data_IF_398548165353
#
_entry.id   IF_398548165353
#
_cell.length_a   1.000
_cell.length_b   1.000
_cell.length_c   1.000
_cell.angle_alpha   90.00
_cell.angle_beta   90.00
_cell.angle_gamma   90.00
#
_symmetry.space_group_name_H-M   'P 1'
#
loop_
_entity.id
_entity.type
_entity.pdbx_description
1 polymer ?
#
# COMPACT_ATOMS: atom_id res chain seq x y z
N UNK A 1 11.75 -0.42 0.69
CA UNK A 1 9.90 -1.06 1.36
C UNK A 1 9.04 -1.58 0.30
N UNK A 2 8.95 -1.35 -0.85
CA UNK A 2 8.21 -2.75 -1.21
C UNK A 2 8.88 -3.78 -1.59
N UNK A 3 10.17 -4.05 -1.61
CA UNK A 3 10.78 -5.68 -1.85
C UNK A 3 10.19 -5.93 -0.17
N UNK A 4 9.79 -5.36 1.21
CA UNK A 4 10.11 -5.89 2.34
C UNK A 4 8.78 -6.47 2.75
N UNK A 5 7.33 -5.60 2.14
CA UNK A 5 6.45 -6.14 2.12
C UNK A 5 6.13 -7.30 1.03
N UNK A 6 6.70 -7.46 -0.40
CA UNK A 6 6.65 -8.74 -1.01
C UNK A 6 7.68 -9.91 -0.10
N UNK A 7 8.56 -9.30 0.20
CA UNK A 7 9.54 -10.74 1.27
C UNK A 7 8.31 -11.11 2.50
N UNK A 8 7.79 -10.38 2.97
CA UNK A 8 7.13 -10.55 4.47
C UNK A 8 7.99 -10.14 5.26
N UNK A 9 8.57 -9.33 5.18
CA UNK A 9 9.43 -8.62 6.48
C UNK A 9 8.68 -7.44 6.84
N UNK A 10 8.03 -6.97 6.22
CA UNK A 10 7.09 -5.97 7.56
C UNK A 10 5.80 -6.47 7.29
N UNK A 11 5.18 -7.13 8.46
CA UNK A 11 3.79 -7.52 8.41
C UNK A 11 3.37 -5.81 8.59
N UNK A 12 1.83 -5.85 7.71
CA UNK A 12 1.07 -5.30 7.80
C UNK A 12 -0.45 -5.96 8.75
N UNK A 13 -0.29 -4.67 10.06
CA UNK A 13 -1.50 -5.60 11.16
C UNK A 13 -2.45 -6.26 10.20
N UNK A 14 -3.05 -7.46 10.30
CA UNK A 14 -4.51 -7.91 9.77
C UNK A 14 -5.27 -7.31 10.26
N UNK A 15 -5.42 -6.60 11.61
CA UNK A 15 -7.05 -5.93 11.67
C UNK A 15 -6.42 -4.57 11.65
N UNK A 16 -6.47 -4.45 10.40
CA UNK A 16 -6.50 -3.02 9.61
C UNK A 16 -7.70 -2.27 9.42
N UNK A 17 -7.05 -0.58 9.83
CA UNK A 17 -8.01 0.21 9.48
C UNK A 17 -8.15 0.29 8.06
N UNK A 18 -9.33 0.15 7.91
CA UNK A 18 -9.99 0.12 6.52
C UNK A 18 -8.87 1.48 5.32
N UNK A 19 -8.65 0.88 3.89
CA UNK A 19 -8.09 1.74 3.51
C UNK A 19 -8.93 3.14 3.14
N UNK A 20 -8.24 4.25 3.77
CA UNK A 20 -9.28 5.55 3.68
C UNK A 20 -8.47 6.36 2.81
N UNK A 21 -7.68 6.72 1.88
CA UNK A 21 -7.36 7.62 1.25
C UNK A 21 -8.65 7.35 -0.18
N UNK A 22 -8.67 8.37 -0.62
CA UNK A 22 -8.95 8.28 -2.31
C UNK A 22 -8.18 8.36 -2.69
N UNK A 23 -8.47 7.55 -4.32
CA UNK A 23 -7.41 7.81 -5.44
C UNK A 23 -6.68 8.78 -5.51
N UNK A 24 -7.06 10.26 -5.57
CA UNK A 24 -6.35 11.02 -5.57
C UNK A 24 -5.23 11.34 -4.95
N UNK A 25 -5.25 10.98 -3.23
CA UNK A 25 -4.03 10.55 -2.49
C UNK A 25 -3.03 10.11 -2.99
N UNK A 26 -3.50 8.96 -4.09
CA UNK A 26 -2.82 7.89 -4.01
C UNK A 26 -1.76 8.10 -5.61
N UNK A 27 -2.47 8.86 -6.39
CA UNK A 27 -1.89 9.80 -7.49
C UNK A 27 -0.80 10.84 -6.54
N UNK A 28 -1.20 11.12 -6.10
CA UNK A 28 -0.25 12.58 -5.19
C UNK A 28 0.62 11.97 -4.62
N UNK A 29 0.31 10.84 -4.52
CA UNK A 29 1.80 9.77 -3.81
C UNK A 29 2.80 9.52 -4.57
N UNK A 30 2.16 8.92 -5.87
CA UNK A 30 3.21 8.54 -6.89
C UNK A 30 3.90 9.18 -7.59
N UNK A 31 3.20 10.86 -7.95
CA UNK A 31 3.84 12.03 -8.12
C UNK A 31 4.98 12.55 -7.74
N UNK A 32 4.65 12.63 -5.70
CA UNK A 32 5.49 12.78 -5.18
C UNK A 32 7.03 12.29 -5.02
N UNK A 33 7.11 10.53 -5.28
CA UNK A 33 8.00 9.57 -5.95
C UNK A 33 8.40 9.70 -7.09
N UNK A 34 7.89 10.57 -7.60
CA UNK A 34 7.91 10.28 -9.09
C UNK A 34 9.01 11.52 -9.08
N UNK A 35 8.68 12.67 -8.39
CA UNK A 35 9.66 14.19 -8.69
C UNK A 35 10.89 13.55 -7.29
N UNK A 36 10.70 12.46 -6.60
CA UNK A 36 12.22 12.43 -5.75
C UNK A 36 11.62 13.22 -4.73
N UNK A 37 10.45 13.94 -4.14
CA UNK A 37 10.06 14.73 -2.78
C UNK A 37 10.09 13.60 -1.89
N UNK A 38 10.14 13.88 -0.41
CA UNK A 38 9.86 12.79 0.61
C UNK A 38 8.27 13.11 1.05
N UNK A 39 8.15 11.62 0.83
CA UNK A 39 6.95 11.23 1.14
C UNK A 39 6.68 10.65 2.83
N UNK A 40 7.44 11.27 3.55
CA UNK A 40 7.63 11.37 5.36
C UNK A 40 7.71 9.94 5.52
N UNK A 41 8.18 9.20 6.55
CA UNK A 41 8.90 8.36 7.39
C UNK A 41 7.62 7.21 7.50
N UNK A 42 7.43 5.74 7.53
CA UNK A 42 7.56 4.96 8.05
C UNK A 42 7.99 4.64 9.18
N UNK A 43 6.74 3.87 10.50
CA UNK A 43 7.50 3.68 12.09
C UNK A 43 7.19 2.21 12.05
N UNK A 44 8.02 1.41 12.37
CA UNK A 44 7.85 0.27 12.22
C UNK A 44 8.57 -0.47 13.94
N UNK A 45 8.12 -1.69 13.98
CA UNK A 45 8.50 -2.10 15.64
C UNK A 45 9.19 -3.69 15.61
N UNK A 46 9.85 -4.11 15.48
CA UNK A 46 10.45 -5.15 15.67
C UNK A 46 10.05 -5.94 17.07
N UNK A 47 8.95 -6.84 16.78
CA UNK A 47 8.51 -8.01 17.81
C UNK A 47 9.01 -9.29 17.43
N UNK A 48 9.93 -9.69 17.90
CA UNK A 48 10.27 -11.11 17.63
C UNK A 48 9.01 -12.31 18.34
N UNK A 49 8.30 -11.58 19.04
CA UNK A 49 7.39 -12.71 19.73
C UNK A 49 5.89 -12.57 19.76
N UNK A 50 5.45 -12.13 18.36
CA UNK A 50 4.54 -11.35 17.94
C UNK A 50 4.02 -13.30 16.98
N UNK A 51 2.54 -14.10 17.63
CA UNK A 51 2.10 -14.91 17.30
C UNK A 51 1.02 -14.24 16.12
N UNK A 52 1.36 -15.00 14.68
CA UNK A 52 0.70 -14.60 13.47
C UNK A 52 -1.04 -15.21 13.79
N UNK A 53 -1.58 -14.86 12.81
CA UNK A 53 -2.63 -15.34 12.70
C UNK A 53 -2.76 -17.04 12.15
N UNK A 54 -1.93 -17.68 11.21
CA UNK A 54 -1.70 -18.79 10.96
C UNK A 54 -1.49 -19.71 12.40
N UNK A 55 -1.02 -19.00 13.27
CA UNK A 55 -0.61 -19.51 14.57
C UNK A 55 1.25 -19.79 14.45
N UNK A 56 2.51 -19.36 13.42
CA UNK A 56 3.37 -19.04 13.58
C UNK A 56 3.72 -17.76 14.50
N UNK A 57 4.82 -17.76 14.63
CA UNK A 57 5.30 -16.79 15.81
C UNK A 57 6.62 -16.11 14.53
N UNK A 58 6.31 -14.29 14.02
CA UNK A 58 6.88 -13.95 13.77
C UNK A 58 8.36 -13.32 14.16
N UNK A 59 8.88 -14.61 14.10
CA UNK A 59 10.68 -14.26 14.41
C UNK A 59 11.30 -13.09 13.33
N UNK A 60 11.80 -11.90 13.57
CA UNK A 60 12.22 -10.93 12.95
C UNK A 60 11.27 -10.04 11.76
N UNK A 61 9.85 -10.43 12.18
CA UNK A 61 9.02 -9.28 11.23
C UNK A 61 8.96 -8.28 11.96
N UNK A 62 8.89 -6.98 11.17
CA UNK A 62 8.72 -5.64 11.34
C UNK A 62 7.15 -5.10 11.60
N UNK A 63 6.54 -5.02 12.12
CA UNK A 63 5.23 -4.36 12.59
C UNK A 63 4.89 -3.25 11.94
N UNK A 64 4.16 -3.24 11.27
CA UNK A 64 3.60 -1.35 11.03
C UNK A 64 3.10 -0.60 11.86
N UNK A 65 3.86 0.41 12.73
CA UNK A 65 3.20 1.19 13.58
C UNK A 65 2.40 2.47 12.59
N UNK A 66 3.41 3.24 11.82
CA UNK A 66 2.96 4.45 11.17
C UNK A 66 2.98 4.15 9.54
N UNK A 67 2.30 4.86 9.15
CA UNK A 67 2.62 4.69 7.51
C UNK A 67 1.89 3.82 6.82
N UNK A 68 0.68 3.00 7.34
CA UNK A 68 -0.15 1.96 7.01
C UNK A 68 -0.89 2.14 5.18
N UNK A 69 -1.04 3.30 5.29
CA UNK A 69 -1.73 3.87 4.47
C UNK A 69 -1.50 4.18 3.19
N UNK A 70 0.04 4.71 3.63
CA UNK A 70 0.95 4.75 2.34
C UNK A 70 1.44 3.37 2.08
N UNK A 71 1.82 2.49 2.61
CA UNK A 71 2.39 1.16 2.14
C UNK A 71 1.00 0.63 1.95
N UNK A 72 -0.31 0.71 1.78
CA UNK A 72 -1.35 0.00 1.12
C UNK A 72 -1.81 0.60 -0.27
N UNK A 73 -1.54 1.86 -0.03
CA UNK A 73 -1.48 2.63 -1.19
C UNK A 73 -0.68 2.31 -2.79
N UNK A 74 0.79 2.54 -1.96
CA UNK A 74 2.02 2.24 -2.80
C UNK A 74 1.58 0.31 -3.48
N UNK A 75 1.33 -0.87 -2.35
CA UNK A 75 1.04 -1.98 -3.25
C UNK A 75 -0.11 -2.00 -3.81
N UNK A 76 -1.60 -1.40 -3.29
CA UNK A 76 -2.35 -1.05 -4.36
C UNK A 76 -2.07 -0.74 -5.46
N UNK A 77 -1.31 0.45 -5.86
CA UNK A 77 -1.35 1.30 -7.52
C UNK A 77 -0.38 0.09 -7.76
N UNK A 78 1.07 0.28 -7.09
CA UNK A 78 1.84 -0.52 -8.06
C UNK A 78 1.96 -2.12 -8.58
N UNK A 79 1.80 -2.89 -7.53
CA UNK A 79 1.33 -4.57 -7.43
C UNK A 79 -0.23 -4.88 -7.96
N UNK A 80 -0.83 -3.88 -8.29
CA UNK A 80 -1.81 -4.19 -8.83
C UNK A 80 -2.90 -4.51 -7.38
N UNK A 81 -2.76 -4.64 -6.25
CA UNK A 81 -3.47 -5.11 -5.02
C UNK A 81 -5.22 -5.07 -4.90
N UNK A 82 -6.03 -5.51 -4.65
CA UNK A 82 -7.23 -4.94 -4.00
C UNK A 82 -7.22 -4.45 -2.72
N UNK A 83 -7.50 -3.28 -2.48
CA UNK A 83 -7.78 -3.00 -0.87
C UNK A 83 -9.61 -2.85 -0.41
N UNK A 84 -9.29 -3.07 1.02
CA UNK A 84 -11.00 -3.13 1.70
C UNK A 84 -10.66 -1.66 1.90
N UNK A 85 -11.87 -0.96 1.02
CA UNK A 85 -12.59 0.50 1.19
C UNK A 85 -13.11 0.75 2.96
N UNK A 86 -13.15 2.21 3.28
CA UNK A 86 -14.78 2.29 4.02
C UNK A 86 -15.56 1.62 4.27
N UNK A 87 -16.02 1.36 3.36
CA UNK A 87 -17.36 0.32 2.88
C UNK A 87 -17.01 -1.14 3.35
N UNK A 88 -16.24 -1.47 3.60
CA UNK A 88 -15.59 -2.93 3.74
C UNK A 88 -15.45 -3.54 2.28
N UNK A 89 -15.90 -2.77 1.19
CA UNK A 89 -15.84 -3.46 -0.29
C UNK A 89 -14.43 -3.73 -0.79
N UNK A 90 -14.08 -4.55 -1.48
CA UNK A 90 -12.97 -4.56 -2.10
C UNK A 90 -13.13 -3.84 -3.63
N UNK A 91 -11.76 -3.18 -3.74
CA UNK A 91 -11.67 -1.94 -4.60
C UNK A 91 -9.75 -2.00 -5.01
N UNK A 92 -10.23 -1.93 -6.71
CA UNK A 92 -9.04 -1.52 -7.23
C UNK A 92 -8.76 -0.11 -7.25
N UNK A 93 -7.53 0.56 -6.58
CA UNK A 93 -7.25 1.44 -7.09
C UNK A 93 -6.20 1.15 -8.35
N UNK A 94 -6.75 2.19 -9.84
CA UNK A 94 -6.25 2.25 -10.67
C UNK A 94 -5.58 3.66 -11.07
N UNK A 95 -4.00 3.77 -11.39
CA UNK A 95 -2.89 5.13 -11.23
C UNK A 95 -2.68 5.39 -12.67
N UNK A 96 -3.29 6.19 -13.93
CA UNK A 96 -2.95 6.24 -15.02
C UNK A 96 -1.57 7.18 -15.00
N UNK A 97 -0.40 6.98 -15.91
CA UNK A 97 0.44 7.93 -16.20
C UNK A 97 0.64 8.41 -17.58
N UNK A 98 0.65 9.60 -18.29
CA UNK A 98 0.63 9.84 -19.63
C UNK A 98 2.39 10.20 -19.98
N UNK A 99 3.43 9.58 -20.39
CA UNK A 99 4.66 9.60 -20.32
C UNK A 99 5.63 11.12 -21.02
N UNK A 100 4.38 11.78 -21.84
CA UNK A 100 4.01 12.56 -22.31
C UNK A 100 4.78 14.10 -22.23
N UNK A 101 3.25 14.67 -21.07
CA UNK A 101 3.22 14.79 -19.81
C UNK A 101 4.06 14.89 -18.32
N UNK A 102 3.97 13.55 -18.15
CA UNK A 102 5.08 13.56 -17.51
C UNK A 102 3.87 13.24 -16.10
N UNK A 103 2.76 13.09 -16.53
CA UNK A 103 1.78 13.61 -15.20
C UNK A 103 0.90 11.66 -14.80
N UNK A 104 0.90 12.07 -13.75
CA UNK A 104 -0.35 10.82 -13.05
C UNK A 104 -2.09 11.23 -12.95
N UNK A 105 -3.17 10.67 -13.28
CA UNK A 105 -4.25 10.73 -13.02
C UNK A 105 -4.57 9.25 -12.56
N UNK A 106 -5.96 10.08 -11.82
CA UNK A 106 -7.09 8.35 -11.64
C UNK A 106 -7.76 8.18 -12.67
N UNK A 107 -7.49 6.51 -12.88
CA UNK A 107 -7.78 5.86 -13.86
C UNK A 107 -9.47 6.38 -14.35
N UNK A 108 -9.71 6.95 -15.49
CA UNK A 108 -11.37 7.12 -16.05
C UNK A 108 -11.79 6.55 -17.07
N UNK A 109 -12.82 6.10 -17.22
CA UNK A 109 -13.20 6.15 -18.85
C UNK A 109 -12.55 6.72 -19.94
N UNK A 110 -12.59 8.38 -19.93
CA UNK A 110 -11.74 9.06 -21.15
C UNK A 110 -10.22 8.77 -21.63
N UNK A 111 -9.40 8.70 -20.26
CA UNK A 111 -8.46 7.77 -19.83
C UNK A 111 -8.29 6.48 -20.53
N UNK A 112 -9.19 5.89 -20.58
CA UNK A 112 -9.15 4.13 -21.34
C UNK A 112 -8.92 4.32 -22.93
N UNK A 113 -9.42 5.29 -23.19
CA UNK A 113 -9.69 5.33 -25.11
C UNK A 113 -8.21 6.50 -25.28
N UNK A 114 -7.87 7.40 -24.09
CA UNK A 114 -6.28 8.15 -24.77
C UNK A 114 -5.44 7.32 -24.96
N UNK A 115 -4.84 6.97 -26.46
CA UNK A 115 -3.36 6.25 -26.55
C UNK A 115 -2.25 6.67 -25.94
N UNK A 116 -2.38 8.05 -25.73
CA UNK A 116 -1.71 8.98 -24.95
C UNK A 116 -1.34 8.34 -23.60
N UNK A 117 -1.96 7.87 -22.90
CA UNK A 117 -2.34 7.17 -21.25
C UNK A 117 -1.88 5.98 -21.45
N UNK A 118 -0.52 5.56 -20.41
CA UNK A 118 -0.61 3.83 -19.57
C UNK A 118 -1.74 4.33 -18.69
N UNK A 119 -3.33 3.38 -18.98
CA UNK A 119 -4.13 3.41 -18.17
C UNK A 119 -4.07 2.91 -16.92
N UNK A 120 -3.13 1.80 -16.51
CA UNK A 120 -2.99 1.10 -15.16
C UNK A 120 -1.52 1.28 -15.07
N UNK A 121 -0.87 1.70 -14.17
CA UNK A 121 0.95 1.67 -14.05
C UNK A 121 1.10 0.34 -13.77
N UNK A 122 0.38 -0.60 -12.72
CA UNK A 122 0.69 -1.88 -12.57
C UNK A 122 1.26 -2.98 -13.21
N UNK A 123 0.86 -2.26 -14.37
CA UNK A 123 1.19 -3.83 -15.76
C UNK A 123 2.58 -2.99 -16.17
N UNK A 124 3.29 -1.86 -15.74
CA UNK A 124 4.54 -1.61 -15.99
C UNK A 124 5.50 -2.64 -14.88
N UNK A 125 4.60 -3.02 -13.56
CA UNK A 125 5.53 -3.73 -12.73
C UNK A 125 5.54 -5.21 -12.58
N UNK A 126 4.65 -5.61 -13.47
CA UNK A 126 4.75 -7.44 -13.77
C UNK A 126 6.03 -7.94 -14.30
N UNK A 127 6.19 -9.07 -13.71
CA UNK A 127 7.58 -9.85 -13.83
C UNK A 127 7.55 -10.30 -15.20
N UNK A 128 6.29 -10.12 -15.96
CA UNK A 128 6.46 -10.74 -17.40
C UNK A 128 6.67 -9.63 -18.42
N UNK A 129 6.54 -8.13 -17.36
CA UNK A 129 6.63 -6.79 -18.94
C UNK A 129 8.24 -7.20 -19.63
N UNK A 130 7.60 -6.85 -21.11
CA UNK A 130 8.66 -6.74 -21.48
C UNK A 130 8.38 -4.72 -21.82
N UNK A 131 9.28 -4.42 -21.78
CA UNK A 131 9.80 -2.26 -21.53
C UNK A 131 9.65 -2.13 -23.20
N UNK A 132 10.60 -2.95 -23.92
CA UNK A 132 10.45 -2.65 -25.15
C UNK A 132 9.59 -2.43 -26.07
N UNK A 133 9.06 -4.17 -25.75
CA UNK A 133 8.01 -4.25 -26.68
C UNK A 133 6.78 -3.22 -26.61
N UNK A 134 6.32 -2.71 -24.99
CA UNK A 134 5.41 -2.17 -24.84
C UNK A 134 5.45 -0.98 -25.06
N UNK A 135 7.44 0.30 -25.43
CA UNK A 135 7.20 1.25 -25.74
C UNK A 135 6.93 1.27 -26.98
N UNK A 136 7.73 0.44 -27.88
CA UNK A 136 7.16 0.25 -29.22
C UNK A 136 5.54 0.07 -29.72
N UNK A 137 4.86 -0.78 -29.00
CA UNK A 137 3.49 -0.62 -28.89
C UNK A 137 2.83 0.61 -28.69
N UNK A 138 3.56 1.49 -27.88
CA UNK A 138 2.61 2.93 -27.29
C UNK A 138 3.04 3.68 -28.31
N UNK A 139 4.03 3.86 -28.99
CA UNK A 139 4.91 4.66 -30.16
C UNK A 139 4.04 4.90 -31.07
N UNK A 140 3.64 3.19 -32.20
CA UNK A 140 2.97 2.78 -32.97
C UNK A 140 1.31 3.59 -32.69
N UNK A 141 0.97 3.31 -31.47
CA UNK A 141 -0.23 4.07 -31.43
C UNK A 141 -0.25 5.54 -31.15
N UNK A 142 0.77 6.49 -30.96
CA UNK A 142 1.29 7.51 -30.65
C UNK A 142 2.67 8.09 -31.63
N UNK A 143 2.33 8.42 -33.49
CA UNK A 143 3.43 8.50 -33.68
C UNK A 143 3.93 9.67 -34.09
N UNK A 144 4.01 10.74 -32.96
CA UNK A 144 4.43 11.87 -32.65
C UNK A 144 5.32 11.68 -31.90
N UNK A 145 5.81 10.49 -30.88
CA UNK A 145 7.00 10.34 -29.72
C UNK A 145 7.30 9.82 -30.51
N UNK A 146 8.89 10.23 -29.43
CA UNK A 146 10.11 9.23 -29.60
C UNK A 146 10.57 8.53 -28.63
N UNK A 147 10.86 6.79 -29.21
CA UNK A 147 10.56 5.65 -28.75
C UNK A 147 11.82 6.32 -27.36
N UNK A 148 13.25 6.52 -27.64
CA UNK A 148 14.11 7.14 -26.50
C UNK A 148 13.30 7.62 -25.24
N UNK A 149 12.26 8.68 -25.80
CA UNK A 149 11.66 9.45 -24.38
C UNK A 149 10.81 8.85 -23.78
N UNK A 150 10.15 8.13 -24.33
CA UNK A 150 8.61 7.46 -23.77
C UNK A 150 9.87 6.13 -22.94
N UNK A 151 10.73 6.14 -23.31
CA UNK A 151 11.52 4.72 -21.90
C UNK A 151 12.14 5.09 -21.54
N UNK A 152 12.71 6.27 -21.62
CA UNK A 152 13.56 7.22 -20.05
C UNK A 152 12.34 7.33 -19.16
N UNK A 153 11.07 7.91 -19.69
CA UNK A 153 10.01 8.32 -18.37
C UNK A 153 9.48 7.01 -18.16
N UNK A 154 9.15 6.37 -18.90
CA UNK A 154 9.00 4.86 -18.13
C UNK A 154 9.48 4.41 -17.20
N UNK A 155 10.96 4.62 -17.36
CA UNK A 155 11.94 3.65 -16.78
C UNK A 155 12.22 4.78 -15.56
N UNK A 156 12.28 5.93 -15.44
CA UNK A 156 12.26 6.97 -14.19
C UNK A 156 10.78 6.41 -13.64
N UNK A 157 9.75 6.85 -14.16
CA UNK A 157 8.44 6.04 -13.47
C UNK A 157 9.01 4.43 -12.54
N UNK A 158 8.97 3.62 -13.55
CA UNK A 158 9.84 1.58 -12.64
C UNK A 158 10.57 2.10 -11.37
N UNK A 159 11.40 3.48 -11.90
CA UNK A 159 12.35 3.33 -10.62
C UNK A 159 11.64 4.06 -9.48
N UNK A 160 10.75 4.05 -9.48
CA UNK A 160 10.01 4.59 -8.08
C UNK A 160 9.96 3.65 -7.01
N UNK A 161 10.22 2.21 -7.31
CA UNK A 161 9.97 1.41 -6.28
C UNK A 161 11.57 1.30 -5.76
N UNK A 162 12.90 2.30 -6.20
CA UNK A 162 13.84 1.91 -5.31
C UNK A 162 14.38 3.20 -4.50
N UNK A 163 13.22 4.15 -5.09
CA UNK A 163 13.82 5.29 -4.05
C UNK A 163 13.08 4.60 -2.58
N UNK A 164 13.67 5.77 -1.53
CA UNK A 164 13.91 5.80 -0.37
C UNK A 164 13.12 5.80 0.16
N UNK A 165 12.60 5.47 1.32
CA UNK A 165 12.15 5.86 2.42
C UNK A 165 12.29 5.93 3.60
N UNK A 166 12.80 6.34 4.74
CA UNK A 166 13.01 6.31 6.08
C UNK A 166 12.11 5.77 6.60
N UNK A 167 12.78 4.80 7.56
CA UNK A 167 12.31 3.88 8.08
C UNK A 167 12.78 4.04 9.81
N UNK A 168 11.60 4.24 10.88
CA UNK A 168 12.11 4.62 12.27
C UNK A 168 11.77 3.02 13.09
N UNK A 169 12.64 2.90 13.21
CA UNK A 169 12.42 1.41 14.18
C UNK A 169 12.78 1.40 15.61
N UNK A 170 11.44 1.16 15.55
CA UNK A 170 11.21 0.81 17.40
C UNK A 170 11.79 -0.41 17.86
N UNK A 171 12.24 -0.74 19.39
CA UNK A 171 13.36 -1.17 19.45
C UNK A 171 12.44 -2.51 19.97
N UNK A 172 12.78 -3.82 19.93
CA UNK A 172 12.20 -5.23 20.30
C UNK A 172 11.79 -5.10 22.14
N UNK A 173 12.58 -4.12 22.59
CA UNK A 173 12.64 -4.23 24.09
C UNK A 173 11.49 -3.68 24.85
N UNK A 174 10.50 -2.61 23.82
CA UNK A 174 9.76 -2.61 23.87
C UNK A 174 8.81 -3.03 24.49
N UNK A 175 7.71 -2.64 25.37
CA UNK A 175 6.62 -3.35 25.22
C UNK A 175 5.38 -2.84 24.67
N UNK A 176 4.10 -3.32 24.60
CA UNK A 176 3.10 -3.11 23.63
C UNK A 176 2.21 -1.44 24.08
N UNK A 177 2.50 -1.44 25.43
CA UNK A 177 2.13 -0.24 26.25
C UNK A 177 2.36 0.94 25.64
N UNK A 178 4.10 0.93 25.48
CA UNK A 178 5.11 1.94 25.50
C UNK A 178 4.91 2.40 23.57
N UNK A 179 4.74 1.07 22.94
CA UNK A 179 4.22 1.27 21.46
C UNK A 179 3.09 2.06 21.32
N UNK A 180 2.01 2.11 21.40
CA UNK A 180 0.74 2.34 21.89
C UNK A 180 1.17 3.74 22.23
N UNK A 181 1.78 3.97 23.32
CA UNK A 181 1.91 5.40 23.58
C UNK A 181 2.46 6.20 22.88
N UNK A 182 3.34 5.72 21.89
CA UNK A 182 4.36 6.37 20.99
C UNK A 182 2.83 6.66 19.79
N UNK A 183 2.64 5.26 19.68
CA UNK A 183 1.83 5.66 18.29
C UNK A 183 0.51 7.15 18.48
N UNK A 184 -0.03 6.57 19.50
CA UNK A 184 -0.59 8.03 19.77
C UNK A 184 -0.35 9.22 19.56
N UNK A 185 0.56 9.35 20.25
CA UNK A 185 1.41 10.51 20.43
C UNK A 185 1.95 11.36 18.95
N UNK A 186 2.18 10.45 18.18
CA UNK A 186 2.54 10.70 16.86
C UNK A 186 1.29 11.35 16.03
N UNK A 187 0.40 10.20 16.18
CA UNK A 187 -1.32 10.52 15.18
C UNK A 187 -2.01 11.80 15.73
N UNK A 188 -1.50 12.16 17.59
CA UNK A 188 -2.53 12.96 17.86
C UNK A 188 -2.30 14.21 17.08
N UNK A 189 -1.43 14.86 16.62
CA UNK A 189 -1.85 16.05 15.67
C UNK A 189 -2.74 15.68 14.34
N UNK A 190 -2.46 14.43 13.96
CA UNK A 190 -3.36 14.03 12.39
C UNK A 190 -4.99 13.87 13.03
N UNK A 191 -5.48 12.76 11.99
CA UNK A 191 -6.85 12.53 12.04
C UNK A 191 -6.91 12.06 12.90
N UNK A 192 -7.64 12.02 14.20
CA UNK A 192 -7.35 11.22 15.71
C UNK A 192 -7.68 9.66 15.28
N UNK A 193 -7.19 9.00 15.16
CA UNK A 193 -7.59 7.62 15.96
C UNK A 193 -8.90 7.28 16.55
N UNK A 194 -10.13 6.39 16.24
CA UNK A 194 -10.94 6.55 16.52
C UNK A 194 -10.75 5.17 18.39
N UNK A 195 -11.21 5.40 19.08
CA UNK A 195 -10.80 4.61 20.00
C UNK A 195 -10.92 3.13 19.99
N UNK A 196 -11.82 2.75 18.56
CA UNK A 196 -12.06 1.58 18.61
C UNK A 196 -10.64 0.96 17.79
N UNK A 197 -10.31 2.10 16.53
CA UNK A 197 -9.10 1.92 15.87
C UNK A 197 -7.97 1.48 16.72
N UNK A 198 -7.88 2.00 18.08
CA UNK A 198 -6.51 1.99 19.10
C UNK A 198 -7.06 0.82 20.20
N UNK A 199 -8.46 0.27 20.11
CA UNK A 199 -9.03 -1.09 20.91
C UNK A 199 -8.09 -2.10 19.91
N UNK A 200 -8.56 -2.00 18.66
CA UNK A 200 -8.38 -3.02 17.49
C UNK A 200 -6.93 -3.42 18.01
N UNK A 201 -5.84 -2.16 17.68
CA UNK A 201 -4.27 -2.31 17.57
C UNK A 201 -4.07 -3.24 18.61
N UNK A 202 -5.08 -2.87 20.51
CA UNK A 202 -4.42 -3.83 21.54
C UNK A 202 -4.77 -5.40 21.19
N UNK A 203 -5.97 -5.82 20.58
CA UNK A 203 -6.69 -6.32 20.28
C UNK A 203 -5.72 -7.77 19.70
N UNK A 204 -4.68 -6.52 18.00
CA UNK A 204 -4.53 -7.63 16.98
C UNK A 204 -2.71 -8.06 17.98
N UNK A 205 -2.16 -7.59 18.56
CA UNK A 205 -1.26 -7.85 19.36
C UNK A 205 -0.55 -8.30 20.97
N UNK A 206 -2.11 -8.86 21.40
CA UNK A 206 -2.60 -9.02 22.54
C UNK A 206 -3.08 -10.75 22.48
N UNK A 207 -2.28 -11.28 22.62
CA UNK A 207 -3.15 -13.00 22.31
C UNK A 207 -3.78 -13.40 23.58
N UNK A 208 -4.69 -12.70 25.07
CA UNK A 208 -4.99 -12.93 25.98
C UNK A 208 -6.98 -12.54 25.14
N UNK A 209 -7.15 -11.71 24.26
CA UNK A 209 -8.48 -11.79 23.48
C UNK A 209 -8.11 -12.50 22.26
N UNK A 210 -7.82 -13.64 21.74
CA UNK A 210 -8.34 -14.17 20.94
C UNK A 210 -9.16 -15.60 21.17
N UNK A 211 -9.26 -16.19 22.40
CA UNK A 211 -10.30 -16.98 22.90
C UNK A 211 -11.91 -16.05 22.47
N UNK A 212 -12.02 -15.09 22.50
CA UNK A 212 -13.21 -14.12 22.17
C UNK A 212 -13.66 -14.10 20.47
N UNK A 213 -12.97 -14.66 19.44
CA UNK A 213 -13.06 -14.33 18.14
C UNK A 213 -14.37 -15.62 17.79
N UNK A 214 -14.87 -16.96 18.28
CA UNK A 214 -15.75 -17.75 18.49
C UNK A 214 -16.73 -17.32 18.35
N UNK A 215 -17.48 -16.49 17.29
CA UNK A 215 -18.66 -16.00 17.16
C UNK A 215 -19.30 -17.63 16.87
N UNK A 216 -20.37 -17.86 17.25
CA UNK A 216 -21.09 -18.94 16.75
C UNK A 216 -21.63 -18.46 15.52
N UNK A 217 -21.27 -19.26 13.93
CA UNK A 217 -21.70 -19.41 12.58
C UNK A 217 -23.11 -19.50 12.98
N UNK A 218 -24.12 -19.15 13.08
CA UNK A 218 -25.51 -19.12 12.87
C UNK A 218 -25.70 -19.51 11.74
N UNK A 219 -26.10 -20.84 11.54
CA UNK A 219 -26.58 -21.89 10.44
C UNK A 219 -27.92 -21.54 10.94
N UNK A 220 -28.92 -20.16 10.26
CA UNK A 220 -29.95 -20.35 10.01
C UNK A 220 -30.87 -20.64 8.61
N UNK A 221 -31.16 -22.40 9.05
CA UNK A 221 -32.26 -22.68 8.51
C UNK A 221 -32.99 -22.11 8.57
N UNK A 222 -33.72 -21.48 7.69
CA UNK A 222 -35.06 -20.88 7.12
C UNK A 222 -35.71 -21.84 6.13
N UNK A 223 -36.43 -23.40 6.31
CA UNK A 223 -37.29 -23.63 5.52
C UNK A 223 -38.86 -23.27 6.25
N UNK A 224 -39.24 -22.70 5.40
CA UNK A 224 -40.33 -23.03 4.76
C UNK A 224 -41.04 -21.73 3.43
#
# INVERSE_FOLDING_TARGET
MLSWVKSGEIAIPEIQRPFVWDASKVRDLLDSLYQGYPIGYVIAWKNPKVKLKDGSISEGKKILIDGQQRVTALTAAILGNYVINRDYRRVRIRIAFNPVEERFEVFNTAIEKDSEWVPDISVLFSQDINIFQYVSDYCERNPETEQQEVFNKLNKLMGIINKQIDLIELDSDLDIETVTEIFIRINSKGVPLSQADFAMSKIAVNESYLEFTDFPKNRGHFSI
#
